data_IF_446546289601
#
_entry.id   IF_446546289601
#
_cell.length_a   1.000
_cell.length_b   1.000
_cell.length_c   1.000
_cell.angle_alpha   90.00
_cell.angle_beta   90.00
_cell.angle_gamma   90.00
#
_symmetry.space_group_name_H-M   'P 1'
#
loop_
_entity.id
_entity.type
_entity.pdbx_description
1 polymer ?
#
# COMPACT_ATOMS: atom_id res chain seq x y z
N UNK A 1 32.89 -1.34 -2.17
CA UNK A 1 32.39 -2.19 -3.01
C UNK A 1 31.00 -2.04 -3.12
N UNK A 2 30.51 -1.26 -4.03
CA UNK A 2 28.92 -1.48 -4.00
C UNK A 2 28.17 -2.78 -4.62
N UNK A 3 27.48 -3.80 -3.98
CA UNK A 3 26.57 -4.67 -4.60
C UNK A 3 25.63 -4.70 -4.91
N UNK A 4 24.46 -5.11 -5.62
CA UNK A 4 23.38 -5.03 -5.91
C UNK A 4 22.47 -6.41 -5.88
N UNK A 5 21.33 -5.67 -5.18
CA UNK A 5 20.56 -7.24 -4.38
C UNK A 5 19.07 -6.63 -5.08
N UNK A 6 18.38 -7.72 -5.65
CA UNK A 6 16.97 -8.22 -6.38
C UNK A 6 16.28 -8.61 -4.49
N UNK A 7 15.20 -7.71 -4.37
CA UNK A 7 14.36 -8.70 -3.45
C UNK A 7 12.90 -9.18 -4.36
N UNK A 8 12.24 -10.26 -4.63
CA UNK A 8 11.16 -10.76 -5.56
C UNK A 8 9.96 -11.15 -4.91
N UNK A 9 9.97 -10.41 -3.69
CA UNK A 9 8.66 -11.00 -3.08
C UNK A 9 7.27 -10.30 -3.79
N UNK A 10 6.49 -11.54 -4.10
CA UNK A 10 5.49 -11.16 -4.34
C UNK A 10 4.44 -11.07 -2.61
N UNK A 11 3.82 -9.25 -3.70
CA UNK A 11 2.96 -8.64 -2.26
C UNK A 11 1.67 -8.68 -2.38
N UNK A 12 0.64 -8.71 -1.85
CA UNK A 12 -0.84 -8.05 -2.01
C UNK A 12 -0.80 -6.91 -1.58
N UNK A 13 -1.87 -6.16 -3.03
CA UNK A 13 -1.73 -4.56 -2.73
C UNK A 13 -3.36 -4.46 -3.50
N UNK A 14 -4.04 -3.61 -2.90
CA UNK A 14 -5.63 -3.30 -3.18
C UNK A 14 -5.67 -1.61 -3.64
N UNK A 15 -5.75 -1.12 -4.56
CA UNK A 15 -5.64 0.31 -4.99
C UNK A 15 -7.00 0.95 -4.12
N UNK A 16 -6.59 1.87 -2.96
CA UNK A 16 -7.81 2.69 -2.26
C UNK A 16 -8.54 3.29 -3.15
N UNK A 17 -9.84 3.37 -3.00
CA UNK A 17 -10.85 3.22 -3.71
C UNK A 17 -11.83 4.72 -2.75
N UNK A 18 -11.05 5.07 -1.92
CA UNK A 18 -11.99 5.90 -0.64
C UNK A 18 -13.78 5.11 -0.57
N UNK A 19 -13.86 3.66 -0.63
CA UNK A 19 -15.00 2.80 -0.16
C UNK A 19 -15.09 3.24 1.60
N UNK A 20 -16.33 2.67 2.29
CA UNK A 20 -16.14 2.46 3.65
C UNK A 20 -16.06 1.24 3.73
N UNK A 21 -15.95 0.48 2.81
CA UNK A 21 -15.67 -1.09 2.78
C UNK A 21 -13.55 -0.81 3.34
N UNK A 22 -13.33 -0.67 2.31
CA UNK A 22 -11.74 -0.32 2.60
C UNK A 22 -11.54 0.72 3.76
N UNK A 23 -11.65 1.56 3.90
CA UNK A 23 -12.04 2.07 5.26
C UNK A 23 -11.96 1.56 6.36
N UNK A 24 -13.24 0.91 6.56
CA UNK A 24 -13.20 -0.41 8.10
C UNK A 24 -12.24 -1.24 7.51
N UNK A 25 -11.72 -2.18 6.71
CA UNK A 25 -10.71 -3.16 6.41
C UNK A 25 -9.32 -2.91 7.00
N UNK A 26 -9.24 -1.76 6.73
CA UNK A 26 -7.86 -0.86 6.75
C UNK A 26 -7.72 0.01 7.99
N UNK A 27 -8.87 -0.02 8.75
CA UNK A 27 -8.62 1.55 10.03
C UNK A 27 -8.40 2.55 9.30
N UNK A 28 -8.84 3.16 8.39
CA UNK A 28 -8.21 4.31 7.95
C UNK A 28 -8.88 5.20 8.70
N UNK A 29 -8.02 6.00 8.73
CA UNK A 29 -8.81 7.62 8.96
C UNK A 29 -8.94 8.74 8.34
N UNK A 30 -10.00 9.21 7.96
CA UNK A 30 -9.90 10.45 7.06
C UNK A 30 -9.91 11.70 7.82
N UNK A 31 -9.04 12.05 7.36
CA UNK A 31 -9.18 13.63 7.85
C UNK A 31 -8.65 15.04 6.93
N UNK A 32 -10.26 15.74 6.18
CA UNK A 32 -10.05 16.56 5.22
C UNK A 32 -10.08 15.88 3.78
N UNK A 33 -9.32 16.32 3.32
CA UNK A 33 -8.86 15.78 2.17
C UNK A 33 -7.46 14.65 2.01
N UNK A 34 -7.02 14.34 3.03
CA UNK A 34 -6.00 13.08 3.22
C UNK A 34 -6.44 11.95 3.77
N UNK A 35 -6.40 10.88 3.71
CA UNK A 35 -5.84 9.76 4.46
C UNK A 35 -5.10 8.90 5.39
N UNK A 36 -4.95 8.31 6.11
CA UNK A 36 -4.16 8.14 7.25
C UNK A 36 -4.53 6.67 7.83
N UNK A 37 -3.07 5.86 7.42
CA UNK A 37 -3.52 4.59 7.97
C UNK A 37 -2.14 4.71 9.28
N UNK A 38 -1.92 3.42 9.79
CA UNK A 38 -1.18 3.35 11.13
C UNK A 38 -0.09 2.09 10.21
N UNK A 39 0.93 2.36 10.26
CA UNK A 39 2.12 1.72 9.95
C UNK A 39 3.14 1.06 10.82
N UNK A 40 3.67 0.23 11.02
CA UNK A 40 4.74 -0.15 11.92
C UNK A 40 5.93 1.09 11.81
N UNK A 41 5.92 2.36 10.89
CA UNK A 41 6.91 2.91 11.49
C UNK A 41 6.46 4.84 11.64
N UNK A 42 4.70 4.20 12.12
CA UNK A 42 4.37 5.40 12.35
C UNK A 42 2.61 5.68 11.68
N UNK A 43 2.23 6.90 12.07
CA UNK A 43 0.90 7.50 10.81
C UNK A 43 1.44 8.07 9.43
N UNK A 44 1.22 7.31 7.97
CA UNK A 44 1.52 7.26 6.98
C UNK A 44 -0.31 7.92 6.77
N UNK A 45 0.39 9.26 5.49
CA UNK A 45 -0.73 9.94 4.86
C UNK A 45 -0.78 9.50 3.26
N UNK A 46 -2.12 9.29 3.00
CA UNK A 46 -2.43 8.89 1.59
C UNK A 46 -3.63 9.58 1.02
N UNK A 47 -3.92 8.99 -0.76
CA UNK A 47 -4.62 9.98 -1.20
C UNK A 47 -5.74 9.10 -1.84
N UNK A 48 -6.54 9.37 -2.51
CA UNK A 48 -7.67 8.59 -3.27
C UNK A 48 -6.65 7.94 -4.46
N UNK A 49 -6.77 6.82 -4.78
CA UNK A 49 -6.03 6.11 -5.90
C UNK A 49 -4.51 5.56 -5.55
N UNK A 50 -4.36 5.83 -4.57
CA UNK A 50 -2.94 5.16 -3.89
C UNK A 50 -3.10 3.60 -3.13
N UNK A 51 -2.52 2.88 -3.71
CA UNK A 51 -2.57 1.54 -3.03
C UNK A 51 -2.22 1.37 -1.42
N UNK A 52 -2.72 0.41 -1.31
CA UNK A 52 -2.45 -0.61 0.22
C UNK A 52 -1.76 -1.87 0.21
N UNK A 53 -0.66 -1.51 0.24
CA UNK A 53 0.18 -2.91 0.44
C UNK A 53 -0.01 -3.56 1.82
N UNK A 54 -0.08 -4.94 1.42
CA UNK A 54 -0.17 -5.88 2.99
C UNK A 54 1.37 -7.09 2.80
N UNK A 55 2.09 -6.57 4.17
CA UNK A 55 3.35 -7.06 4.80
C UNK A 55 2.74 -8.92 4.79
N UNK A 56 3.79 -9.46 5.31
CA UNK A 56 3.97 -10.91 5.71
C UNK A 56 3.16 -10.92 7.16
N UNK A 57 3.61 -10.44 8.09
CA UNK A 57 2.68 -10.63 9.51
C UNK A 57 1.23 -9.73 9.21
N UNK A 58 0.87 -9.21 8.46
CA UNK A 58 -0.32 -8.54 8.16
C UNK A 58 -0.39 -6.99 8.37
N UNK A 59 0.55 -6.26 8.45
CA UNK A 59 1.31 -5.02 8.29
C UNK A 59 0.58 -4.38 7.13
N UNK A 60 -0.02 -3.21 7.24
CA UNK A 60 -0.10 -2.43 5.58
C UNK A 60 0.54 -1.07 5.94
N UNK A 61 0.76 -0.35 4.60
CA UNK A 61 1.64 0.82 4.48
C UNK A 61 0.98 1.13 3.00
N UNK A 62 0.81 2.42 2.93
CA UNK A 62 0.14 2.95 1.60
C UNK A 62 1.61 3.19 0.46
N UNK A 63 1.26 2.95 -0.83
CA UNK A 63 2.04 3.31 -1.98
C UNK A 63 1.96 4.27 -2.75
N UNK A 64 2.20 5.38 -3.12
CA UNK A 64 2.04 6.14 -4.07
C UNK A 64 1.64 5.49 -5.60
N UNK A 65 0.52 5.73 -6.14
CA UNK A 65 -0.21 4.70 -7.47
C UNK A 65 1.27 4.94 -8.82
N UNK A 66 2.49 5.93 -8.29
CA UNK A 66 2.85 6.43 -9.92
C UNK A 66 4.30 5.57 -9.34
N UNK A 67 4.71 5.33 -7.98
CA UNK A 67 5.19 4.33 -7.25
C UNK A 67 5.29 3.00 -7.60
N UNK A 68 4.17 2.54 -6.94
CA UNK A 68 3.64 1.45 -6.95
C UNK A 68 3.83 1.04 -8.94
N UNK A 69 3.26 1.29 -10.02
CA UNK A 69 3.04 1.31 -11.06
C UNK A 69 4.81 1.12 -11.87
N UNK A 70 5.64 1.41 -11.28
CA UNK A 70 7.54 1.55 -11.32
C UNK A 70 7.83 0.48 -10.74
N UNK A 71 6.65 -0.16 -10.01
CA UNK A 71 7.72 -1.05 -9.23
C UNK A 71 7.24 -2.48 -8.90
N UNK A 72 5.94 -2.48 -9.52
CA UNK A 72 5.32 -3.63 -9.43
C UNK A 72 4.53 -4.22 -10.67
N UNK A 73 4.42 -5.48 -10.61
CA UNK A 73 3.52 -6.18 -12.33
C UNK A 73 2.66 -6.98 -11.60
N UNK A 74 1.83 -6.93 -12.18
CA UNK A 74 0.58 -7.93 -11.51
C UNK A 74 0.90 -9.24 -12.07
N UNK A 75 0.81 -10.36 -10.83
CA UNK A 75 1.06 -11.81 -11.47
C UNK A 75 -0.80 -12.23 -11.34
N UNK A 76 -0.61 -13.02 -12.18
CA UNK A 76 -1.92 -13.70 -13.05
C UNK A 76 -1.38 -14.66 -12.54
N UNK A 77 -2.65 -15.57 -12.09
CA UNK A 77 -2.48 -16.98 -11.69
C UNK A 77 -3.19 -17.51 -12.97
N UNK A 78 -2.48 -18.83 -13.45
CA UNK A 78 -2.70 -19.59 -15.08
C UNK A 78 -4.01 -20.80 -14.30
#
# INVERSE_FOLDING_TARGET
MTKKYRKTAIIEAEQFDGSKEMIEKYEILKRSWVYKIKTLEGDEYFTLGDWIATGIEGEHWPIKDEIFRKTYEEVKDE
#
